data_IF_062949147569
#
_entry.id   IF_062949147569
#
_cell.length_a   1.000
_cell.length_b   1.000
_cell.length_c   1.000
_cell.angle_alpha   90.00
_cell.angle_beta   90.00
_cell.angle_gamma   90.00
#
_symmetry.space_group_name_H-M   'P 1'
#
loop_
_entity.id
_entity.type
_entity.pdbx_description
1 polymer ?
#
# COMPACT_ATOMS: atom_id res chain seq x y z
N UNK A 1 8.43 34.69 -25.00
CA UNK A 1 8.08 33.44 -25.25
C UNK A 1 7.49 32.66 -24.23
N UNK A 2 6.14 32.67 -23.54
CA UNK A 2 5.87 31.53 -22.11
C UNK A 2 6.12 30.05 -22.73
N UNK A 3 7.75 29.74 -22.82
CA UNK A 3 7.42 28.17 -21.99
C UNK A 3 5.84 27.70 -21.56
N UNK A 4 5.33 26.99 -22.08
CA UNK A 4 4.43 25.84 -21.13
C UNK A 4 5.04 24.93 -21.10
N UNK A 5 5.54 25.27 -19.59
CA UNK A 5 5.81 24.68 -18.40
C UNK A 5 4.40 23.63 -18.40
N UNK A 6 4.81 22.46 -18.89
CA UNK A 6 3.94 21.09 -18.35
C UNK A 6 3.27 21.36 -16.73
N UNK A 7 2.02 21.50 -16.46
CA UNK A 7 1.74 21.63 -15.45
C UNK A 7 2.14 20.57 -14.18
N UNK A 8 3.09 20.89 -13.07
CA UNK A 8 3.63 20.06 -12.39
C UNK A 8 3.06 19.25 -11.37
N UNK A 9 2.33 17.94 -12.06
CA UNK A 9 1.14 17.34 -11.43
C UNK A 9 1.87 16.48 -10.09
N UNK A 10 1.02 16.98 -9.01
CA UNK A 10 1.35 16.19 -7.76
C UNK A 10 0.26 14.85 -7.43
N UNK A 11 0.03 13.88 -6.62
CA UNK A 11 -1.05 13.30 -6.29
C UNK A 11 -0.97 13.48 -4.66
N UNK A 12 -2.27 13.58 -4.56
CA UNK A 12 -3.32 13.08 -2.88
C UNK A 12 -3.72 12.51 -3.08
N UNK A 13 -3.42 11.47 -2.24
CA UNK A 13 -4.82 10.52 -1.73
C UNK A 13 -5.26 10.86 -0.66
N UNK A 14 -6.79 10.89 -0.71
CA UNK A 14 -7.67 10.96 0.53
C UNK A 14 -8.72 9.62 1.64
N UNK A 15 -9.30 10.18 2.36
CA UNK A 15 -10.47 8.68 2.94
C UNK A 15 -11.45 8.29 1.68
N UNK A 16 -11.82 7.48 2.21
CA UNK A 16 -12.88 7.43 0.69
C UNK A 16 -14.26 8.24 0.79
N UNK A 17 -14.44 8.98 1.72
CA UNK A 17 -15.64 10.36 1.50
C UNK A 17 -14.78 11.44 1.19
N UNK A 18 -13.76 11.67 0.40
CA UNK A 18 -12.76 13.00 -0.24
C UNK A 18 -12.11 13.41 0.65
N UNK A 19 -12.56 13.25 2.27
CA UNK A 19 -11.55 14.45 2.85
C UNK A 19 -9.93 14.00 3.23
N UNK A 20 -9.19 15.11 3.27
CA UNK A 20 -7.93 15.05 3.16
C UNK A 20 -7.55 14.51 5.13
N UNK A 21 -6.88 13.79 4.90
CA UNK A 21 -6.06 13.40 6.50
C UNK A 21 -5.28 14.65 6.96
N UNK A 22 -5.66 14.47 8.58
CA UNK A 22 -4.56 15.65 9.24
C UNK A 22 -3.00 15.04 8.85
N UNK A 23 -2.47 16.42 8.35
CA UNK A 23 -0.80 16.77 8.63
C UNK A 23 -0.10 15.71 9.53
N UNK A 24 -0.74 15.60 10.56
CA UNK A 24 0.00 14.74 12.26
C UNK A 24 -1.45 14.03 12.60
N UNK A 25 -1.30 12.97 12.07
CA UNK A 25 -2.50 11.83 12.86
C UNK A 25 -2.77 12.05 14.54
N UNK A 26 -1.30 11.96 15.21
CA UNK A 26 -1.34 11.67 16.48
C UNK A 26 -1.57 13.27 17.30
N UNK A 27 -1.53 14.51 16.80
CA UNK A 27 -1.64 15.62 17.20
C UNK A 27 -3.17 16.02 17.14
N UNK A 28 -4.03 15.35 15.70
CA UNK A 28 -5.60 15.50 15.61
C UNK A 28 -5.94 15.00 16.70
N UNK A 29 -5.74 13.43 16.88
CA UNK A 29 -6.24 12.74 17.82
C UNK A 29 -6.02 13.51 19.76
N UNK A 30 -4.75 13.69 19.65
CA UNK A 30 -4.51 14.63 21.13
C UNK A 30 -5.66 16.12 21.13
N UNK A 31 -5.98 16.72 20.12
CA UNK A 31 -6.43 18.02 19.83
C UNK A 31 -8.02 17.41 20.26
N UNK A 32 -8.52 16.51 19.43
CA UNK A 32 -9.74 15.69 18.98
C UNK A 32 -10.15 15.65 20.50
N UNK A 33 -9.40 14.53 21.28
CA UNK A 33 -9.77 14.20 23.01
C UNK A 33 -9.69 15.38 24.05
N UNK A 34 -9.33 17.03 23.41
CA UNK A 34 -9.60 17.72 24.26
C UNK A 34 -10.49 18.63 23.97
N UNK A 35 -11.91 17.67 22.82
CA UNK A 35 -12.66 18.40 22.50
C UNK A 35 -12.70 19.42 21.01
N UNK A 36 -11.48 19.79 20.62
CA UNK A 36 -10.91 21.03 19.57
C UNK A 36 -11.65 20.05 18.31
N UNK A 37 -12.46 21.06 17.32
CA UNK A 37 -12.79 20.33 16.00
C UNK A 37 -11.39 20.70 15.33
N UNK A 38 -10.59 19.77 14.36
CA UNK A 38 -9.69 19.78 13.60
C UNK A 38 -10.57 20.40 12.39
N UNK A 39 -10.03 21.55 11.69
CA UNK A 39 -9.98 21.63 10.08
C UNK A 39 -9.98 20.72 9.31
N UNK A 40 -10.88 20.50 8.28
CA UNK A 40 -10.63 19.52 7.26
C UNK A 40 -11.19 19.80 6.16
N UNK A 41 -10.88 19.29 4.72
CA UNK A 41 -11.11 19.79 3.69
C UNK A 41 -11.57 17.95 2.73
N UNK A 42 -12.94 18.59 2.17
CA UNK A 42 -13.34 17.27 1.13
C UNK A 42 -13.05 18.19 -0.34
N UNK A 43 -11.79 17.34 -0.81
CA UNK A 43 -11.42 18.04 -2.30
C UNK A 43 -12.08 17.55 -3.16
N UNK A 44 -13.11 16.86 -2.74
CA UNK A 44 -14.09 15.91 -3.99
C UNK A 44 -14.95 17.01 -4.54
N UNK A 45 -15.53 17.84 -3.69
CA UNK A 45 -16.50 19.04 -3.92
C UNK A 45 -15.56 20.12 -4.55
N UNK A 46 -14.20 19.87 -4.85
CA UNK A 46 -13.25 20.98 -5.44
C UNK A 46 -12.59 20.78 -7.39
N UNK A 47 -13.24 19.58 -7.33
CA UNK A 47 -12.48 19.32 -8.89
C UNK A 47 -12.65 20.87 -9.74
N UNK A 48 -11.04 21.03 -10.35
CA UNK A 48 -11.39 22.26 -11.05
C UNK A 48 -10.84 23.48 -10.50
N UNK A 49 -10.84 23.46 -9.08
CA UNK A 49 -10.99 24.76 -8.15
C UNK A 49 -9.48 24.69 -7.60
N UNK A 50 -9.29 26.16 -6.82
CA UNK A 50 -8.31 26.10 -5.91
C UNK A 50 -8.60 26.20 -4.40
N UNK A 51 -8.31 25.61 -3.47
CA UNK A 51 -8.79 25.65 -2.09
C UNK A 51 -7.28 26.08 -1.35
N UNK A 52 -7.25 27.16 -0.58
CA UNK A 52 -6.45 27.60 0.46
C UNK A 52 -7.08 26.04 1.44
N UNK A 53 -5.70 26.41 2.41
CA UNK A 53 -5.76 25.74 3.77
C UNK A 53 -6.36 26.44 4.85
N UNK A 54 -7.38 25.51 5.44
CA UNK A 54 -8.39 26.06 6.49
C UNK A 54 -7.40 27.07 7.25
N UNK A 55 -6.45 26.69 7.75
CA UNK A 55 -5.40 26.38 9.47
C UNK A 55 -4.28 26.53 8.62
N UNK A 56 -3.51 27.33 7.48
CA UNK A 56 -2.36 27.26 7.38
C UNK A 56 -1.23 27.14 8.34
N UNK A 57 -0.29 26.57 8.83
CA UNK A 57 0.73 26.07 9.94
C UNK A 57 2.24 27.37 9.91
N UNK A 58 2.97 27.18 10.29
CA UNK A 58 3.91 28.13 10.10
C UNK A 58 5.11 27.35 9.20
N UNK A 59 5.97 27.97 7.80
CA UNK A 59 5.94 27.42 7.26
C UNK A 59 7.65 26.61 7.38
N UNK A 60 7.14 25.15 6.70
CA UNK A 60 7.72 23.91 6.85
C UNK A 60 7.87 23.33 8.33
N UNK A 61 7.29 23.94 9.39
CA UNK A 61 6.99 23.48 10.30
C UNK A 61 5.71 22.74 10.79
N UNK A 62 5.73 21.66 11.92
CA UNK A 62 4.11 21.14 11.68
C UNK A 62 4.01 21.63 13.25
N UNK A 63 3.02 22.64 13.17
CA UNK A 63 3.04 23.57 14.65
C UNK A 63 1.72 22.88 15.08
N UNK A 64 1.05 22.32 13.66
CA UNK A 64 -0.81 22.25 14.20
C UNK A 64 -1.21 20.79 13.55
N UNK A 65 -2.33 20.44 13.78
CA UNK A 65 -2.80 18.88 13.46
C UNK A 65 -2.86 18.67 11.83
N UNK A 66 -3.41 19.66 11.31
CA UNK A 66 -3.92 20.22 9.91
C UNK A 66 -2.79 21.07 9.56
N UNK A 67 -1.91 21.29 8.64
CA UNK A 67 -1.18 22.72 8.73
C UNK A 67 -0.89 22.87 6.98
N UNK A 68 -0.86 21.32 6.65
CA UNK A 68 -0.12 21.44 4.94
C UNK A 68 -1.34 20.53 4.24
N UNK A 69 -1.43 20.96 3.25
CA UNK A 69 -1.97 19.88 2.01
C UNK A 69 -0.87 19.24 1.63
N UNK A 70 -0.08 17.49 2.05
CA UNK A 70 0.44 16.63 1.72
C UNK A 70 0.58 15.93 0.39
N UNK A 71 1.53 16.28 -0.60
CA UNK A 71 1.60 16.00 -2.01
C UNK A 71 2.78 15.06 -2.34
N UNK A 72 2.28 14.13 -3.21
CA UNK A 72 3.31 13.09 -3.65
C UNK A 72 3.35 13.30 -4.90
N UNK A 73 4.79 13.19 -5.61
CA UNK A 73 5.58 13.23 -6.58
C UNK A 73 5.07 12.02 -7.57
N UNK A 74 5.33 10.83 -6.53
CA UNK A 74 4.83 9.26 -7.20
C UNK A 74 3.48 8.60 -6.57
N UNK A 75 2.80 7.75 -7.12
CA UNK A 75 1.76 7.20 -6.71
C UNK A 75 1.97 6.46 -5.22
N UNK A 76 3.35 5.32 -5.48
CA UNK A 76 3.75 4.68 -4.74
C UNK A 76 4.03 4.66 -3.41
N UNK A 77 4.03 5.72 -2.93
CA UNK A 77 4.34 6.02 -0.99
C UNK A 77 3.59 7.03 -0.52
N UNK A 78 2.16 6.74 -1.41
CA UNK A 78 1.04 8.03 -1.09
C UNK A 78 0.26 7.52 -0.14
N UNK A 79 0.07 5.76 -0.05
CA UNK A 79 -0.46 5.32 1.36
C UNK A 79 0.22 5.32 2.93
N UNK A 80 1.70 6.13 3.03
CA UNK A 80 2.32 6.10 3.94
C UNK A 80 2.00 7.13 5.21
N UNK A 81 1.48 7.86 4.83
CA UNK A 81 0.92 9.08 5.84
C UNK A 81 -0.95 8.59 6.23
N UNK A 82 -1.56 7.66 5.56
CA UNK A 82 -3.15 7.38 5.84
C UNK A 82 -3.02 6.41 6.80
N UNK A 83 -4.00 6.84 7.72
CA UNK A 83 -4.28 5.98 8.97
C UNK A 83 -5.19 4.69 8.29
N UNK A 84 -5.64 4.99 7.76
CA UNK A 84 -6.26 4.01 6.99
C UNK A 84 -6.10 3.90 5.68
N UNK A 85 -5.08 3.32 5.18
CA UNK A 85 -4.59 3.43 4.22
C UNK A 85 -5.38 2.80 2.96
N UNK A 86 -6.29 2.18 3.10
CA UNK A 86 -7.09 1.52 1.95
C UNK A 86 -8.79 1.73 2.28
N UNK A 87 -10.27 2.04 1.58
CA UNK A 87 -9.77 2.25 0.27
C UNK A 87 -9.23 3.93 0.42
N UNK A 88 -9.01 4.28 -0.76
CA UNK A 88 -8.71 5.92 -0.73
C UNK A 88 -9.08 5.96 -2.56
N UNK A 89 -9.55 7.50 -2.09
CA UNK A 89 -9.30 8.27 -3.38
C UNK A 89 -8.54 9.21 -3.68
N UNK A 90 -8.02 9.16 -5.11
CA UNK A 90 -6.91 9.20 -5.27
C UNK A 90 -6.52 10.68 -6.21
N UNK A 91 -5.80 11.50 -6.37
CA UNK A 91 -6.30 13.08 -7.51
C UNK A 91 -4.90 13.44 -7.42
N UNK A 92 -5.24 13.86 -8.95
CA UNK A 92 -4.34 15.34 -9.67
C UNK A 92 -4.45 16.17 -8.89
N UNK A 93 -3.12 16.89 -8.17
CA UNK A 93 -3.34 18.53 -7.79
C UNK A 93 -2.22 18.75 -8.53
N UNK A 94 -2.43 20.19 -8.02
CA UNK A 94 -1.02 20.84 -8.23
C UNK A 94 -1.01 21.63 -7.14
N UNK A 95 0.78 21.89 -7.04
CA UNK A 95 0.64 22.89 -5.82
C UNK A 95 0.78 24.55 -6.22
N UNK A 96 -0.12 25.32 -5.70
CA UNK A 96 0.40 26.64 -5.90
C UNK A 96 0.88 27.47 -4.59
N UNK A 97 1.34 28.59 -4.80
CA UNK A 97 2.34 29.77 -4.21
C UNK A 97 4.18 28.82 -3.47
N UNK A 98 4.22 29.49 -2.39
CA UNK A 98 5.16 28.46 -1.69
C UNK A 98 5.52 26.97 -1.81
N UNK A 99 6.36 26.33 -1.78
CA UNK A 99 6.27 24.94 -1.62
C UNK A 99 7.56 24.55 -0.85
N UNK A 100 7.80 23.28 0.07
CA UNK A 100 8.98 22.42 0.53
C UNK A 100 8.31 21.52 0.91
N UNK A 101 9.30 20.75 1.43
CA UNK A 101 9.45 19.49 1.74
C UNK A 101 10.09 19.57 3.12
N UNK A 102 9.39 19.00 4.13
CA UNK A 102 9.82 18.67 5.41
C UNK A 102 11.93 18.68 5.50
N UNK A 103 12.57 19.58 6.49
CA UNK A 103 13.86 19.61 6.44
C UNK A 103 14.62 18.49 6.61
N UNK A 104 15.71 18.63 6.57
CA UNK A 104 17.03 17.48 7.12
C UNK A 104 16.70 16.14 7.33
N UNK A 105 15.35 15.39 6.77
CA UNK A 105 15.89 13.74 6.75
C UNK A 105 15.00 13.07 5.50
N UNK A 106 14.93 14.12 4.64
CA UNK A 106 14.08 13.96 3.28
C UNK A 106 14.05 13.31 2.88
N UNK A 107 12.29 13.14 2.52
CA UNK A 107 11.44 12.44 1.10
C UNK A 107 11.26 13.33 -0.31
N UNK A 108 12.40 12.91 -1.10
CA UNK A 108 12.34 13.46 -1.87
C UNK A 108 11.34 13.80 -3.43
N UNK A 109 10.41 12.76 -2.61
CA UNK A 109 8.76 12.65 -3.33
C UNK A 109 7.67 13.32 -2.87
N UNK A 110 8.00 14.03 -1.57
CA UNK A 110 7.06 14.60 -0.38
C UNK A 110 7.07 15.85 -0.92
N UNK A 111 5.90 16.88 -1.13
CA UNK A 111 5.80 17.91 -1.19
C UNK A 111 4.67 18.61 -0.75
N UNK A 112 4.60 19.68 0.26
CA UNK A 112 3.84 20.49 0.83
C UNK A 112 3.46 22.32 0.38
N UNK A 113 2.15 22.35 0.69
CA UNK A 113 1.60 23.96 0.40
C UNK A 113 0.65 23.99 1.26
N UNK A 114 0.51 25.26 1.25
CA UNK A 114 -0.36 26.29 1.77
C UNK A 114 -1.81 26.13 0.61
N UNK A 115 -1.91 26.23 -0.54
CA UNK A 115 -2.72 26.02 -1.64
C UNK A 115 -2.34 24.97 -2.66
N UNK A 116 -3.53 24.35 -3.16
CA UNK A 116 -3.86 23.46 -4.22
C UNK A 116 -4.38 23.94 -5.29
N UNK A 117 -4.53 24.02 -6.33
CA UNK A 117 -5.27 23.61 -7.77
C UNK A 117 -5.78 22.10 -7.40
N UNK A 118 -7.31 21.53 -7.48
CA UNK A 118 -7.65 20.07 -7.57
C UNK A 118 -7.60 20.23 -9.07
N UNK A 119 -6.86 19.22 -9.87
CA UNK A 119 -7.35 18.59 -11.20
C UNK A 119 -8.34 17.98 -11.58
N UNK A 120 -8.14 16.27 -11.47
CA UNK A 120 -9.20 15.51 -11.24
C UNK A 120 -8.96 14.36 -10.28
N UNK A 121 -9.62 13.78 -10.19
CA UNK A 121 -9.95 12.88 -9.51
C UNK A 121 -9.60 11.69 -10.73
N UNK A 122 -8.24 10.25 -9.92
CA UNK A 122 -7.73 9.74 -10.83
C UNK A 122 -8.21 8.42 -9.89
N UNK A 123 -7.92 6.95 -10.74
CA UNK A 123 -7.95 5.63 -10.38
C UNK A 123 -7.26 5.62 -8.95
N UNK A 124 -7.93 5.00 -8.15
CA UNK A 124 -6.94 4.43 -6.76
C UNK A 124 -6.34 3.71 -6.86
N UNK A 125 -6.23 2.68 -7.50
CA UNK A 125 -5.21 1.75 -7.81
C UNK A 125 -3.54 2.18 -7.98
N UNK A 126 -3.76 3.16 -8.95
CA UNK A 126 -2.33 3.87 -8.56
C UNK A 126 -1.80 4.45 -7.72
N UNK A 127 -2.18 4.40 -6.58
CA UNK A 127 -1.79 4.65 -5.21
C UNK A 127 -0.83 3.60 -4.59
N UNK A 128 -1.09 2.00 -5.36
CA UNK A 128 0.51 1.41 -4.87
C UNK A 128 1.21 1.17 -6.40
N UNK A 129 1.66 2.05 -7.09
CA UNK A 129 2.37 2.51 -8.57
C UNK A 129 1.77 1.55 -9.79
N UNK A 130 2.78 1.52 -10.26
CA UNK A 130 2.57 0.87 -11.75
C UNK A 130 2.07 -0.33 -11.81
N UNK A 131 2.14 -1.25 -11.34
CA UNK A 131 1.51 -2.33 -10.68
C UNK A 131 0.37 -3.07 -10.33
N UNK A 132 0.04 -1.44 -10.04
CA UNK A 132 -1.50 -1.18 -9.07
C UNK A 132 -2.46 -2.39 -9.16
N UNK A 133 -3.24 -1.94 -10.67
CA UNK A 133 -4.07 -2.24 -11.54
C UNK A 133 -3.76 -4.06 -10.79
N UNK A 134 -2.58 -4.63 -11.48
CA UNK A 134 -2.64 -6.30 -10.93
C UNK A 134 -2.72 -6.86 -9.43
N UNK A 135 -2.30 -5.96 -8.68
CA UNK A 135 -2.36 -5.77 -7.35
C UNK A 135 -3.49 -5.84 -6.76
N UNK A 136 -4.93 -5.06 -7.52
CA UNK A 136 -6.10 -4.86 -7.13
C UNK A 136 -6.98 -6.17 -7.64
N UNK A 137 -6.41 -6.78 -8.86
CA UNK A 137 -6.97 -7.83 -9.19
C UNK A 137 -6.44 -8.95 -8.91
N UNK A 138 -5.63 -9.17 -8.07
CA UNK A 138 -5.43 -10.27 -7.48
C UNK A 138 -6.08 -10.00 -6.31
N UNK A 139 -5.86 -8.73 -5.28
CA UNK A 139 -6.65 -9.23 -3.97
C UNK A 139 -8.15 -9.19 -4.36
N UNK A 140 -8.73 -8.60 -5.23
CA UNK A 140 -10.00 -9.11 -5.95
C UNK A 140 -10.23 -10.81 -6.46
N UNK A 141 -9.24 -11.47 -6.21
CA UNK A 141 -9.47 -12.66 -6.33
C UNK A 141 -8.92 -13.57 -5.02
N UNK A 142 -8.28 -13.12 -3.89
CA UNK A 142 -8.07 -13.49 -3.14
C UNK A 142 -9.13 -14.51 -2.17
N UNK A 143 -10.29 -14.39 -2.18
CA UNK A 143 -11.21 -14.96 -1.40
C UNK A 143 -11.54 -16.34 -2.13
N UNK A 144 -11.90 -16.19 -3.41
CA UNK A 144 -12.13 -17.37 -4.25
C UNK A 144 -10.62 -18.18 -4.06
N UNK A 145 -9.16 -17.45 -3.95
CA UNK A 145 -8.24 -18.48 -4.04
C UNK A 145 -8.28 -19.28 -2.82
N UNK A 146 -8.50 -18.46 -1.54
CA UNK A 146 -8.34 -18.50 -0.02
C UNK A 146 -9.30 -19.74 0.44
N UNK A 147 -10.38 -19.64 -0.08
CA UNK A 147 -11.50 -20.83 0.04
C UNK A 147 -11.32 -22.41 -1.14
N UNK A 148 -10.58 -22.27 -1.79
CA UNK A 148 -9.75 -23.40 -2.78
C UNK A 148 -8.60 -23.40 -1.93
N UNK A 149 -7.95 -22.81 -1.86
CA UNK A 149 -6.66 -23.46 -0.47
C UNK A 149 -7.08 -23.87 0.95
N UNK A 150 -8.24 -23.66 1.31
CA UNK A 150 -8.67 -24.25 2.17
C UNK A 150 -9.23 -25.64 1.88
N UNK A 151 -10.21 -25.77 0.73
CA UNK A 151 -10.63 -26.90 0.44
C UNK A 151 -9.64 -27.90 0.08
N UNK A 152 -8.65 -27.79 -0.50
CA UNK A 152 -7.41 -28.16 -0.66
C UNK A 152 -6.45 -28.71 0.76
N UNK A 153 -6.32 -27.89 1.59
CA UNK A 153 -6.26 -28.43 3.28
C UNK A 153 -7.03 -29.11 3.45
N UNK A 154 -8.50 -29.11 3.27
CA UNK A 154 -9.50 -29.85 4.12
C UNK A 154 -9.72 -31.43 3.65
N UNK A 155 -9.12 -31.34 2.52
CA UNK A 155 -8.80 -32.85 1.71
C UNK A 155 -8.12 -33.25 1.58
N UNK A 156 -6.30 -33.22 1.96
CA UNK A 156 -5.65 -34.03 2.55
C UNK A 156 -4.51 -32.36 3.66
N UNK A 157 -5.01 -32.99 4.56
CA UNK A 157 -4.61 -31.90 5.49
C UNK A 157 -2.71 -32.06 5.92
N UNK A 158 -2.57 -33.28 5.76
CA UNK A 158 -0.91 -33.75 5.86
C UNK A 158 -0.06 -33.59 4.81
N UNK A 159 -0.74 -33.81 3.61
CA UNK A 159 -0.07 -33.33 2.59
C UNK A 159 0.23 -32.39 2.08
N UNK A 160 -1.14 -30.98 2.44
CA UNK A 160 -0.84 -29.97 2.24
C UNK A 160 0.08 -29.29 3.15
N UNK A 161 0.32 -30.03 4.81
CA UNK A 161 0.51 -28.76 5.05
C UNK A 161 2.29 -29.36 4.77
N UNK A 162 2.65 -30.44 4.96
CA UNK A 162 4.39 -30.44 4.56
C UNK A 162 4.47 -29.85 3.15
N UNK A 163 4.03 -29.52 2.26
CA UNK A 163 3.64 -28.86 0.85
C UNK A 163 4.21 -27.45 1.07
N UNK A 164 2.75 -26.74 2.15
CA UNK A 164 2.82 -25.26 2.54
C UNK A 164 4.64 -25.56 3.33
N UNK A 165 4.81 -26.30 4.88
CA UNK A 165 6.05 -25.67 5.24
C UNK A 165 7.24 -26.17 4.79
N UNK A 166 7.07 -26.78 3.99
CA UNK A 166 8.24 -26.82 3.09
C UNK A 166 8.69 -25.45 2.53
N UNK A 167 7.34 -25.16 1.90
CA UNK A 167 7.72 -23.99 0.49
C UNK A 167 8.07 -22.54 2.02
N UNK A 168 7.34 -22.60 3.15
CA UNK A 168 7.17 -21.76 3.93
C UNK A 168 8.50 -21.47 4.16
N UNK A 169 9.57 -22.58 4.62
CA UNK A 169 10.84 -22.96 5.03
C UNK A 169 11.50 -22.32 4.04
N UNK A 170 11.75 -21.88 2.31
CA UNK A 170 12.18 -21.84 2.13
C UNK A 170 11.59 -20.28 1.24
N UNK A 171 10.81 -19.83 1.80
CA UNK A 171 10.48 -18.09 1.79
C UNK A 171 11.26 -17.47 2.71
N UNK A 172 11.38 -18.20 4.11
CA UNK A 172 12.10 -17.50 4.80
C UNK A 172 13.97 -17.55 5.23
N UNK A 173 14.46 -18.71 4.79
CA UNK A 173 15.72 -18.78 4.30
C UNK A 173 16.03 -18.14 3.37
N UNK A 174 15.40 -17.50 2.16
CA UNK A 174 15.76 -16.85 1.35
C UNK A 174 15.53 -15.42 2.02
N UNK A 175 14.55 -15.18 2.63
CA UNK A 175 13.73 -13.91 3.00
C UNK A 175 13.60 -13.37 2.01
N UNK A 176 12.44 -13.81 0.93
CA UNK A 176 12.18 -13.66 -0.05
C UNK A 176 10.90 -12.43 0.48
N UNK A 177 10.02 -12.66 1.26
CA UNK A 177 8.80 -11.28 1.30
C UNK A 177 9.67 -10.36 2.51
N UNK A 178 10.40 -11.20 3.30
CA UNK A 178 10.78 -10.04 4.56
C UNK A 178 12.01 -9.17 4.40
N UNK A 179 12.65 -9.56 3.72
CA UNK A 179 14.11 -9.18 3.34
C UNK A 179 13.70 -8.33 1.80
N UNK A 180 14.08 -9.71 0.21
CA UNK A 180 14.04 -9.05 -0.95
C UNK A 180 12.57 -8.49 -1.22
N UNK A 181 11.37 -8.54 -0.98
CA UNK A 181 9.96 -7.60 -1.33
C UNK A 181 9.93 -6.56 -0.58
N UNK A 182 10.59 -6.49 0.56
CA UNK A 182 11.09 -5.30 1.18
C UNK A 182 11.80 -4.34 1.01
N UNK A 183 12.73 -4.34 0.85
CA UNK A 183 13.69 -3.61 0.40
C UNK A 183 13.72 -3.45 -1.00
N UNK A 184 13.18 -3.94 -1.81
CA UNK A 184 13.14 -3.65 -3.32
C UNK A 184 11.60 -2.69 -3.51
N UNK A 185 10.72 -2.87 -2.73
CA UNK A 185 10.11 -1.97 -2.06
C UNK A 185 10.22 -0.38 -1.39
N UNK A 186 11.15 -0.60 -0.93
CA UNK A 186 11.40 0.71 -0.24
C UNK A 186 12.73 1.65 -0.93
N UNK A 187 13.62 0.77 -1.98
CA UNK A 187 14.21 1.36 -2.61
C UNK A 187 13.35 1.82 -4.28
N UNK A 188 12.61 0.82 -4.25
CA UNK A 188 11.73 1.46 -5.73
C UNK A 188 10.50 2.65 -5.12
N UNK A 189 10.44 2.95 -4.06
CA UNK A 189 9.82 3.82 -3.00
C UNK A 189 7.96 3.17 -3.24
N UNK A 190 7.90 1.92 -2.83
CA UNK A 190 6.71 1.36 -3.07
C UNK A 190 6.62 0.79 -1.77
N UNK A 191 7.05 1.14 -0.95
CA UNK A 191 7.39 0.49 0.65
C UNK A 191 5.41 0.57 1.34
N UNK A 192 5.23 1.72 1.04
CA UNK A 192 3.66 2.20 2.00
C UNK A 192 2.71 1.21 0.91
N UNK A 193 2.81 0.94 -0.24
CA UNK A 193 2.15 0.00 -1.11
C UNK A 193 1.93 -1.38 -0.52
N UNK A 194 3.12 -1.85 -0.54
CA UNK A 194 3.64 -3.28 -0.07
C UNK A 194 3.38 -3.37 1.01
N UNK A 195 2.74 -2.82 2.77
CA UNK A 195 2.35 -2.91 3.51
C UNK A 195 1.03 -2.98 3.65
N UNK A 196 0.32 -1.84 2.44
CA UNK A 196 -0.81 -2.31 2.56
C UNK A 196 -1.17 -3.27 1.93
N UNK A 197 -1.00 -3.78 0.15
CA UNK A 197 -0.96 -5.17 -0.31
C UNK A 197 -0.87 -5.66 1.05
N UNK A 198 0.09 -6.18 1.27
CA UNK A 198 0.63 -7.37 2.39
C UNK A 198 -0.76 -7.28 3.70
N UNK A 199 -1.12 -6.26 4.17
CA UNK A 199 -2.32 -6.28 5.10
C UNK A 199 -3.46 -7.03 4.41
N UNK A 200 -3.82 -5.87 3.14
CA UNK A 200 -5.05 -6.20 2.89
C UNK A 200 -5.28 -8.01 2.39
N UNK A 201 -4.37 -8.66 1.89
CA UNK A 201 -4.28 -9.64 1.27
C UNK A 201 -4.24 -10.61 2.62
N UNK A 202 -3.23 -10.13 3.68
CA UNK A 202 -3.78 -11.34 5.24
C UNK A 202 -5.34 -10.92 5.64
N UNK A 203 -5.07 -10.31 5.29
CA UNK A 203 -7.06 -9.95 6.37
C UNK A 203 -7.98 -10.41 5.19
N UNK A 204 -7.95 -10.59 4.11
CA UNK A 204 -9.04 -10.93 3.19
C UNK A 204 -8.65 -12.69 3.13
N UNK A 205 -7.52 -13.33 3.29
CA UNK A 205 -7.50 -14.21 3.23
C UNK A 205 -7.77 -15.37 4.63
N UNK A 206 -7.17 -14.53 5.80
CA UNK A 206 -7.46 -14.90 6.86
C UNK A 206 -9.28 -14.95 7.39
N UNK A 207 -9.83 -14.20 6.84
CA UNK A 207 -11.32 -14.00 6.77
C UNK A 207 -12.01 -14.81 6.32
N UNK A 208 -11.49 -15.09 4.78
CA UNK A 208 -12.15 -16.15 4.05
C UNK A 208 -11.44 -17.65 4.69
N UNK A 209 -10.95 -18.44 4.65
CA UNK A 209 -10.12 -19.72 5.28
C UNK A 209 -11.00 -19.77 6.98
N UNK A 210 -10.72 -18.67 7.32
CA UNK A 210 -11.68 -18.90 8.68
C UNK A 210 -13.20 -18.89 8.80
N UNK A 211 -13.66 -18.43 7.70
CA UNK A 211 -15.14 -18.93 7.31
C UNK A 211 -15.16 -19.92 6.50
N UNK A 212 -14.34 -20.71 5.96
CA UNK A 212 -14.28 -21.92 5.28
C UNK A 212 -14.03 -22.81 6.61
N UNK A 213 -13.84 -22.79 7.86
CA UNK A 213 -13.39 -23.64 8.75
C UNK A 213 -12.41 -24.18 8.38
N UNK A 214 -11.45 -23.76 8.04
CA UNK A 214 -10.11 -24.05 7.65
C UNK A 214 -9.33 -23.76 9.62
N UNK A 215 -8.86 -24.42 9.89
CA UNK A 215 -7.76 -24.28 11.53
C UNK A 215 -7.03 -23.24 11.29
N UNK A 216 -6.50 -22.54 12.80
CA UNK A 216 -5.53 -21.73 12.92
C UNK A 216 -4.19 -21.76 12.32
N UNK A 217 -4.13 -23.08 12.02
CA UNK A 217 -2.33 -23.27 11.30
C UNK A 217 -2.50 -23.25 9.99
N UNK A 218 -3.68 -23.60 9.35
CA UNK A 218 -4.12 -23.47 7.88
C UNK A 218 -4.33 -21.96 7.73
N UNK A 219 -4.94 -21.45 8.77
CA UNK A 219 -4.81 -20.30 8.23
C UNK A 219 -3.85 -19.14 8.02
N UNK A 220 -2.63 -19.42 9.15
CA UNK A 220 -1.57 -18.40 8.95
C UNK A 220 -0.92 -19.00 7.04
N UNK A 221 -0.59 -20.03 7.70
CA UNK A 221 -0.42 -20.60 6.12
C UNK A 221 -0.24 -19.98 4.88
N UNK A 222 -2.44 -20.17 4.63
CA UNK A 222 -3.01 -19.55 3.40
C UNK A 222 -2.58 -17.96 3.64
N UNK A 223 -2.64 -17.20 4.60
CA UNK A 223 -1.89 -15.69 4.68
C UNK A 223 -0.71 -15.27 4.24
N UNK A 224 0.39 -16.34 4.84
CA UNK A 224 1.41 -16.17 4.22
C UNK A 224 1.14 -16.45 2.58
N UNK A 225 0.70 -17.46 2.06
CA UNK A 225 0.30 -17.57 0.75
C UNK A 225 0.03 -16.03 -0.09
N UNK A 226 -1.05 -15.41 0.13
CA UNK A 226 -1.72 -14.37 0.11
C UNK A 226 -0.74 -13.26 -0.09
N UNK A 227 -0.22 -13.38 0.84
CA UNK A 227 1.30 -12.15 1.18
C UNK A 227 1.93 -12.10 -0.14
N UNK A 228 2.57 -13.24 -0.18
CA UNK A 228 3.22 -13.43 -1.10
C UNK A 228 3.30 -13.25 -2.18
N UNK A 229 2.00 -13.66 -2.62
CA UNK A 229 1.17 -13.33 -3.65
C UNK A 229 1.33 -11.84 -4.36
N UNK A 230 0.80 -10.90 -3.15
CA UNK A 230 0.55 -9.80 -3.76
C UNK A 230 1.91 -8.80 -3.75
N UNK A 231 3.13 -9.42 -2.75
CA UNK A 231 4.10 -9.17 -2.89
C UNK A 231 4.85 -9.27 -4.72
N UNK A 232 4.43 -10.40 -4.47
CA UNK A 232 5.34 -10.76 -5.87
C UNK A 232 4.81 -10.46 -7.11
N UNK A 233 3.71 -9.76 -6.80
CA UNK A 233 2.94 -9.06 -8.14
C UNK A 233 3.30 -8.02 -8.15
N UNK A 234 3.16 -6.86 -7.19
CA UNK A 234 3.87 -5.71 -6.58
C UNK A 234 4.73 -5.20 -7.40
N UNK A 235 6.17 -6.52 -6.75
CA UNK A 235 7.49 -6.40 -7.20
C UNK A 235 8.25 -7.07 -8.58
N UNK A 236 7.10 -7.41 -9.14
CA UNK A 236 7.67 -8.27 -10.35
C UNK A 236 8.17 -7.70 -11.01
N UNK A 237 8.60 -6.87 -11.57
CA UNK A 237 9.16 -5.73 -12.64
C UNK A 237 10.73 -5.28 -12.14
N UNK A 238 10.70 -5.53 -10.18
CA UNK A 238 11.59 -5.29 -9.18
C UNK A 238 12.59 -6.24 -8.94
N UNK A 239 12.08 -7.38 -8.73
CA UNK A 239 12.78 -8.45 -8.56
C UNK A 239 13.05 -9.43 -9.94
N UNK A 240 13.82 -9.08 -10.88
CA UNK A 240 13.70 -9.70 -12.23
C UNK A 240 14.99 -10.12 -12.66
N UNK A 241 16.63 -9.36 -12.19
CA UNK A 241 17.59 -9.57 -12.81
C UNK A 241 18.72 -10.64 -11.95
N UNK A 242 18.98 -11.71 -13.06
CA UNK A 242 19.77 -13.18 -12.46
C UNK A 242 18.61 -14.07 -12.76
N UNK A 243 19.25 -15.26 -12.69
CA UNK A 243 18.68 -16.46 -11.77
C UNK A 243 18.21 -16.01 -10.28
N UNK A 244 18.97 -15.81 -9.54
CA UNK A 244 18.48 -15.76 -8.02
C UNK A 244 17.36 -15.28 -8.03
N UNK A 245 17.04 -13.92 -8.42
CA UNK A 245 15.69 -12.72 -8.12
C UNK A 245 14.54 -13.48 -8.73
N UNK A 246 15.25 -14.29 -9.89
CA UNK A 246 13.65 -14.73 -10.77
C UNK A 246 13.16 -16.48 -10.45
N UNK A 247 14.38 -16.81 -8.87
CA UNK A 247 14.12 -17.62 -8.14
C UNK A 247 12.98 -17.18 -6.86
N UNK A 248 13.18 -16.12 -6.44
CA UNK A 248 12.67 -15.44 -4.79
C UNK A 248 11.39 -14.73 -5.79
N UNK A 249 11.05 -14.15 -6.83
CA UNK A 249 9.99 -14.26 -7.63
C UNK A 249 8.93 -15.05 -7.63
N UNK A 250 9.47 -16.13 -8.31
CA UNK A 250 9.28 -17.29 -8.45
C UNK A 250 8.15 -18.49 -7.05
N UNK A 251 9.11 -17.34 -6.40
CA UNK A 251 8.71 -18.51 -4.62
C UNK A 251 7.39 -17.78 -4.20
N UNK A 252 7.63 -15.94 -4.46
CA UNK A 252 6.58 -15.23 -3.77
C UNK A 252 5.45 -15.73 -5.10
N UNK A 253 5.57 -15.99 -5.95
CA UNK A 253 4.25 -16.46 -6.57
C UNK A 253 3.67 -17.64 -6.49
N UNK A 254 4.20 -18.57 -5.53
CA UNK A 254 3.70 -19.80 -5.08
C UNK A 254 4.65 -20.83 -5.92
N UNK A 255 5.65 -20.76 -6.07
CA UNK A 255 6.91 -21.61 -6.86
C UNK A 255 7.17 -22.64 -5.51
N UNK A 256 7.05 -24.18 -6.27
CA UNK A 256 6.73 -25.24 -5.05
C UNK A 256 5.06 -25.46 -4.42
N UNK A 257 4.84 -24.74 -4.26
CA UNK A 257 3.17 -25.05 -3.66
C UNK A 257 2.02 -26.58 -4.42
N UNK A 258 2.69 -26.03 -6.01
CA UNK A 258 1.72 -27.38 -6.88
C UNK A 258 2.87 -28.51 -6.99
N UNK A 259 3.29 -28.99 -6.10
CA UNK A 259 4.47 -30.39 -6.81
C UNK A 259 4.49 -31.13 -4.95
N UNK A 260 4.07 -31.87 -4.63
CA UNK A 260 3.41 -32.33 -3.43
C UNK A 260 4.67 -32.31 -2.72
N UNK A 261 5.27 -32.51 -1.78
CA UNK A 261 6.30 -32.54 -1.13
C UNK A 261 6.67 -34.24 -0.51
N UNK A 262 7.95 -34.20 -0.46
CA UNK A 262 8.03 -36.01 -0.38
C UNK A 262 7.73 -36.58 1.12
N UNK A 263 7.29 -37.39 0.95
CA UNK A 263 7.17 -38.47 2.12
C UNK A 263 8.72 -38.69 2.46
N UNK A 264 9.16 -38.38 3.72
CA UNK A 264 10.44 -38.67 4.70
C UNK A 264 10.45 -39.82 4.90
N UNK A 265 11.26 -40.30 4.46
CA UNK A 265 11.37 -42.20 4.91
C UNK A 265 11.52 -42.38 6.00
#
# INVERSE_FOLDING_TARGET
>A
MARSARPVVHYMATRPDGTVPPTTPHLAAYYSGLGETIPTVNIADHIGETIDHPSPGERWYTDKPFSYFHMYTRPGEILERLEERWPVRLWEVEPLGETGNWGNDFAPYWLMSHQVRVVREVEAWRAFGHRGAQVLAVLAQLPDLARQWATEWAADPEGTRRTYEAWETRVDETRALTSWAYWRARYSRREAGLQTANQLAGDAAAQTATAAGADPHAVALIQLRARCLVAGQLMFDRIRTGEYEQSIRGLLLGAGLDTPAPVPA
#
